data_IF_312116577332
#
_entry.id   IF_312116577332
#
_cell.length_a   1.000
_cell.length_b   1.000
_cell.length_c   1.000
_cell.angle_alpha   90.00
_cell.angle_beta   90.00
_cell.angle_gamma   90.00
#
_symmetry.space_group_name_H-M   'P 1'
#
loop_
_entity.id
_entity.type
_entity.pdbx_description
1 polymer ?
#
# COMPACT_ATOMS: atom_id res chain seq x y z
N UNK A 1 22.46 -3.98 -14.04
CA UNK A 1 21.53 -3.12 -13.45
C UNK A 1 21.84 -2.15 -12.55
N UNK A 2 21.18 -3.06 -11.43
CA UNK A 2 21.42 -2.57 -10.01
C UNK A 2 22.88 -1.97 -9.34
N UNK A 3 23.87 -2.64 -9.69
CA UNK A 3 25.40 -2.19 -9.53
C UNK A 3 25.72 -0.81 -10.07
N UNK A 4 25.57 -0.91 -11.35
CA UNK A 4 25.25 0.20 -12.30
C UNK A 4 24.15 1.22 -11.93
N UNK A 5 23.69 1.13 -11.64
CA UNK A 5 22.53 2.40 -10.39
C UNK A 5 22.56 2.71 -9.39
N UNK A 6 23.36 1.58 -8.66
CA UNK A 6 24.36 2.42 -7.16
C UNK A 6 25.84 3.71 -7.60
N UNK A 7 26.51 3.10 -8.52
CA UNK A 7 27.87 3.34 -8.89
C UNK A 7 27.22 5.05 -9.39
N UNK A 8 25.90 5.23 -10.46
CA UNK A 8 25.78 6.24 -10.50
C UNK A 8 24.89 7.27 -10.03
N UNK A 9 23.98 6.72 -9.00
CA UNK A 9 23.13 7.51 -8.21
C UNK A 9 24.48 8.17 -6.75
N UNK A 10 25.70 7.23 -6.43
CA UNK A 10 26.34 7.73 -5.32
C UNK A 10 27.66 8.94 -6.00
N UNK A 11 27.72 8.82 -7.82
CA UNK A 11 28.17 9.51 -8.30
C UNK A 11 27.80 11.14 -8.30
N UNK A 12 26.54 10.71 -8.82
CA UNK A 12 25.46 12.32 -9.17
C UNK A 12 25.26 12.93 -7.46
N UNK A 13 25.59 12.02 -6.08
CA UNK A 13 25.22 12.99 -4.97
C UNK A 13 26.53 13.49 -4.67
N UNK A 14 27.75 12.97 -4.80
CA UNK A 14 28.93 13.20 -4.81
C UNK A 14 28.98 14.58 -5.45
N UNK A 15 29.02 14.87 -6.62
CA UNK A 15 28.80 15.66 -7.38
C UNK A 15 28.24 17.19 -7.36
N UNK A 16 26.25 17.16 -7.07
CA UNK A 16 25.69 17.93 -6.32
C UNK A 16 26.07 18.66 -4.87
N UNK A 17 26.69 17.65 -4.11
CA UNK A 17 27.48 17.98 -2.73
C UNK A 17 28.64 18.80 -2.90
N UNK A 18 29.11 18.97 -4.36
CA UNK A 18 30.27 19.45 -4.56
C UNK A 18 31.37 18.78 -3.85
N UNK A 19 31.47 17.73 -3.00
CA UNK A 19 32.09 16.49 -2.93
C UNK A 19 32.74 17.01 -1.47
N UNK A 20 31.93 17.79 -1.17
CA UNK A 20 31.68 17.73 0.70
C UNK A 20 31.62 16.79 1.44
N UNK A 21 33.02 16.01 2.09
CA UNK A 21 33.06 14.92 2.60
C UNK A 21 32.14 15.01 3.73
N UNK A 22 32.34 15.64 4.86
CA UNK A 22 31.39 15.69 5.85
C UNK A 22 29.87 14.81 5.25
N UNK A 23 29.63 15.98 4.67
CA UNK A 23 27.83 16.00 4.40
C UNK A 23 28.01 14.79 3.58
N UNK A 24 28.81 13.70 2.32
CA UNK A 24 28.85 12.91 1.25
C UNK A 24 28.89 11.38 2.79
N UNK A 25 29.53 11.75 3.23
CA UNK A 25 29.64 10.23 4.48
C UNK A 25 28.58 10.25 5.20
N UNK A 26 27.54 11.28 5.47
CA UNK A 26 26.49 11.13 6.59
C UNK A 26 25.37 10.78 5.47
N UNK A 27 25.25 11.17 3.66
CA UNK A 27 23.96 11.22 3.93
C UNK A 27 23.98 10.21 2.32
N UNK A 28 24.93 9.91 1.93
CA UNK A 28 24.80 8.55 0.87
C UNK A 28 25.09 7.21 1.27
N UNK A 29 23.86 6.56 1.21
CA UNK A 29 23.55 5.41 1.11
C UNK A 29 24.63 4.13 1.10
N UNK A 30 25.07 3.14 1.82
CA UNK A 30 25.79 2.14 1.45
C UNK A 30 24.39 0.89 0.93
N UNK A 31 23.44 1.29 1.45
CA UNK A 31 22.29 0.32 0.53
C UNK A 31 21.94 -0.02 -1.03
N UNK A 32 21.18 -0.20 -1.78
CA UNK A 32 20.93 -0.43 -2.78
C UNK A 32 19.76 0.25 -3.02
N UNK A 33 19.65 0.90 -4.30
CA UNK A 33 18.68 2.17 -5.14
C UNK A 33 17.29 1.18 -4.81
N UNK A 34 16.56 1.78 -4.31
CA UNK A 34 15.12 1.22 -4.39
C UNK A 34 14.68 0.10 -2.93
N UNK A 35 15.76 0.41 -2.22
CA UNK A 35 14.93 -0.26 -1.22
C UNK A 35 14.42 0.77 0.13
N UNK A 36 14.76 2.14 -0.45
CA UNK A 36 13.75 3.27 0.08
C UNK A 36 12.99 4.18 -1.16
N UNK A 37 12.42 4.45 -0.83
CA UNK A 37 11.65 5.15 -1.90
C UNK A 37 12.41 6.27 -1.71
N UNK A 38 12.53 6.26 -3.37
CA UNK A 38 13.48 7.32 -3.67
C UNK A 38 12.96 8.82 -3.74
N UNK A 39 13.51 9.53 -3.05
CA UNK A 39 13.53 10.79 -2.25
C UNK A 39 15.49 11.49 -2.04
N UNK A 40 15.43 12.98 -1.79
CA UNK A 40 14.60 14.16 -2.00
C UNK A 40 14.36 14.72 -3.79
N UNK A 41 13.62 15.53 -3.78
CA UNK A 41 13.71 15.91 -5.10
C UNK A 41 14.17 17.06 -5.75
N UNK A 42 14.47 17.55 -6.72
CA UNK A 42 15.53 18.72 -7.58
C UNK A 42 16.49 19.78 -6.47
N UNK A 43 16.68 19.73 -6.06
CA UNK A 43 17.70 20.91 -5.36
C UNK A 43 17.65 20.85 -3.75
N UNK A 44 17.18 19.89 -3.59
CA UNK A 44 17.71 19.34 -1.92
C UNK A 44 19.25 18.91 -1.51
N UNK A 45 20.03 18.67 -2.21
CA UNK A 45 21.39 18.43 -2.20
C UNK A 45 22.38 19.54 -1.99
N UNK A 46 21.88 20.27 -3.38
CA UNK A 46 22.25 22.00 -3.39
C UNK A 46 22.29 23.10 -1.97
N UNK A 47 20.58 22.49 -2.08
CA UNK A 47 20.47 23.17 -0.73
C UNK A 47 21.20 23.05 0.84
N UNK A 48 21.82 21.87 0.78
CA UNK A 48 22.80 21.29 1.97
C UNK A 48 24.11 22.10 2.51
N UNK A 49 24.03 22.44 0.98
CA UNK A 49 26.00 23.20 1.41
C UNK A 49 25.66 24.70 1.08
N UNK A 50 24.29 25.38 0.83
CA UNK A 50 24.28 27.14 1.02
C UNK A 50 24.70 27.15 2.61
N UNK A 51 25.38 28.71 2.27
CA UNK A 51 25.71 29.34 3.54
C UNK A 51 24.69 29.55 4.50
N UNK A 52 24.12 29.49 4.46
CA UNK A 52 22.78 29.90 5.02
C UNK A 52 21.83 28.26 6.08
N UNK A 53 22.74 27.08 5.65
CA UNK A 53 22.11 25.33 5.39
C UNK A 53 23.14 25.24 6.65
N UNK A 54 22.72 24.79 7.63
CA UNK A 54 23.38 23.87 8.72
C UNK A 54 22.97 22.15 8.79
N UNK A 55 23.62 21.14 8.07
CA UNK A 55 23.38 19.71 8.12
C UNK A 55 23.88 19.63 9.67
N UNK A 56 22.76 19.11 10.39
CA UNK A 56 23.05 19.08 11.83
C UNK A 56 22.46 17.05 11.55
N UNK A 57 23.74 16.04 12.05
CA UNK A 57 23.79 14.44 12.07
C UNK A 57 23.33 14.22 13.46
N UNK A 58 22.78 13.28 13.82
CA UNK A 58 22.27 12.64 15.31
C UNK A 58 20.83 12.97 15.80
N UNK A 59 20.75 12.62 16.54
CA UNK A 59 19.50 12.78 17.28
C UNK A 59 19.20 13.72 18.51
N UNK A 60 18.02 14.20 18.52
CA UNK A 60 17.28 15.41 19.62
C UNK A 60 17.56 14.16 20.98
N UNK A 61 18.06 15.01 21.75
CA UNK A 61 17.69 14.92 23.49
C UNK A 61 16.71 15.57 23.52
N UNK A 62 16.54 16.46 23.87
CA UNK A 62 15.14 16.96 24.32
C UNK A 62 15.13 18.44 23.80
N UNK A 63 13.77 19.00 23.68
CA UNK A 63 13.57 20.68 23.19
C UNK A 63 13.27 21.34 24.85
N UNK A 64 13.47 22.64 24.44
CA UNK A 64 13.71 23.77 25.63
C UNK A 64 13.01 25.11 24.66
N UNK A 65 12.81 26.08 25.67
CA UNK A 65 12.10 27.42 25.33
C UNK A 65 12.99 27.94 23.91
N UNK A 66 14.04 27.77 23.75
CA UNK A 66 14.99 28.41 22.64
C UNK A 66 14.69 27.55 21.46
N UNK A 67 15.19 26.03 21.60
CA UNK A 67 15.38 25.07 20.68
C UNK A 67 15.40 23.77 20.96
N UNK A 68 16.33 23.06 20.53
CA UNK A 68 16.92 21.57 20.65
C UNK A 68 18.08 21.46 20.93
N UNK A 69 18.25 20.85 22.26
CA UNK A 69 19.63 19.78 22.39
C UNK A 69 19.69 18.99 21.72
N UNK A 70 20.92 18.34 21.33
CA UNK A 70 21.30 16.98 20.63
C UNK A 70 22.05 16.04 21.62
N UNK A 71 22.41 15.31 20.62
CA UNK A 71 22.66 13.90 22.30
C UNK A 71 24.17 13.94 22.06
N UNK A 72 25.17 15.03 22.09
CA UNK A 72 26.19 15.52 22.59
C UNK A 72 26.03 16.74 23.31
N UNK A 73 24.69 17.01 24.04
CA UNK A 73 24.84 18.69 24.51
C UNK A 73 24.89 19.75 24.00
N UNK A 74 24.68 19.70 22.42
CA UNK A 74 24.85 20.94 22.02
C UNK A 74 23.37 21.39 21.95
N UNK A 75 23.20 22.90 22.21
CA UNK A 75 22.08 23.56 21.93
C UNK A 75 21.95 23.93 20.50
N UNK A 76 21.02 24.20 20.13
CA UNK A 76 20.16 25.02 18.68
C UNK A 76 19.08 25.40 18.30
N UNK A 77 19.56 26.95 18.38
CA UNK A 77 18.56 27.62 18.83
C UNK A 77 17.51 28.10 17.53
N UNK A 78 16.62 28.09 17.69
CA UNK A 78 15.47 28.39 15.89
C UNK A 78 14.29 28.95 16.69
N UNK A 79 13.47 30.00 16.18
CA UNK A 79 12.30 30.45 15.84
C UNK A 79 11.05 29.66 15.59
N UNK A 80 11.61 28.36 14.71
CA UNK A 80 10.09 27.80 13.74
C UNK A 80 10.87 26.37 13.79
N UNK A 81 9.47 24.91 14.37
CA UNK A 81 9.87 24.22 14.27
C UNK A 81 9.48 23.74 12.75
N UNK A 82 10.01 22.60 12.45
CA UNK A 82 8.90 22.02 10.59
C UNK A 82 9.81 20.48 11.45
N UNK A 83 8.65 20.21 11.27
CA UNK A 83 8.12 18.05 11.76
C UNK A 83 8.39 17.83 10.75
N UNK A 84 9.08 17.22 10.19
CA UNK A 84 9.18 16.22 9.11
C UNK A 84 8.98 14.99 9.08
N UNK A 85 8.51 14.33 10.38
CA UNK A 85 8.71 12.84 10.59
C UNK A 85 8.38 11.64 10.15
N UNK A 86 7.59 11.99 9.10
CA UNK A 86 7.25 10.50 8.58
C UNK A 86 5.61 10.59 9.10
N UNK A 87 5.18 9.20 9.22
CA UNK A 87 4.05 8.71 8.67
C UNK A 87 3.80 7.67 9.99
N UNK A 88 2.51 6.95 10.22
CA UNK A 88 2.15 5.72 11.23
C UNK A 88 1.80 5.07 9.90
N UNK A 89 3.13 3.76 9.88
CA UNK A 89 2.92 2.94 8.70
C UNK A 89 2.21 1.51 9.63
N UNK A 90 1.99 1.37 10.56
CA UNK A 90 1.68 0.64 11.22
C UNK A 90 -0.06 -0.14 10.33
N UNK A 91 -0.48 0.25 9.32
CA UNK A 91 -2.24 -0.12 8.97
C UNK A 91 -3.21 0.01 9.82
N UNK A 92 -2.42 0.16 11.01
CA UNK A 92 -3.54 0.30 11.73
C UNK A 92 -4.98 1.25 11.57
N UNK A 93 -5.88 0.81 11.40
CA UNK A 93 -7.03 1.70 10.95
C UNK A 93 -7.28 2.94 12.38
N UNK A 94 -7.32 4.24 12.10
CA UNK A 94 -7.64 5.43 12.90
C UNK A 94 -8.51 5.30 13.52
N UNK A 95 -9.73 4.47 13.15
CA UNK A 95 -10.95 4.29 14.18
C UNK A 95 -11.18 2.39 14.49
N UNK A 96 -11.84 2.47 15.30
CA UNK A 96 -12.49 1.22 15.62
C UNK A 96 -13.21 0.29 14.08
N UNK A 97 -13.02 -0.89 14.06
CA UNK A 97 -13.07 -1.35 12.38
C UNK A 97 -13.57 -3.02 12.94
N UNK A 98 -14.47 -3.14 13.16
CA UNK A 98 -15.19 -4.46 14.13
C UNK A 98 -15.64 -5.31 13.23
N UNK A 99 -15.18 -6.62 13.11
CA UNK A 99 -15.59 -7.85 12.20
C UNK A 99 -16.25 -8.90 13.37
N UNK A 100 -16.31 -10.08 12.78
CA UNK A 100 -16.40 -11.40 13.71
C UNK A 100 -15.94 -11.48 14.93
N UNK A 101 -17.39 -11.48 15.58
CA UNK A 101 -17.28 -11.78 16.78
C UNK A 101 -16.65 -10.85 17.49
N UNK A 102 -17.15 -9.54 17.24
CA UNK A 102 -16.66 -8.83 18.43
C UNK A 102 -14.81 -7.65 17.61
N UNK A 103 -14.41 -8.51 17.14
CA UNK A 103 -12.84 -8.27 16.94
C UNK A 103 -12.85 -7.02 16.33
N UNK A 104 -11.71 -5.89 16.81
CA UNK A 104 -11.00 -5.18 16.08
C UNK A 104 -9.98 -5.27 15.29
N UNK A 105 -10.11 -4.43 14.03
CA UNK A 105 -8.97 -4.97 12.99
C UNK A 105 -7.34 -3.82 13.66
N UNK A 106 -7.81 -3.12 14.43
CA UNK A 106 -7.02 -2.31 15.01
C UNK A 106 -5.64 -3.39 15.98
N UNK A 107 -6.22 -4.34 16.24
CA UNK A 107 -5.56 -4.88 17.49
C UNK A 107 -5.45 -6.15 16.69
N UNK A 108 -5.92 -6.83 15.97
CA UNK A 108 -5.90 -8.16 14.98
C UNK A 108 -4.40 -7.57 14.19
N UNK A 109 -4.18 -6.15 13.73
CA UNK A 109 -3.12 -5.61 12.90
C UNK A 109 -1.98 -5.05 13.96
N UNK A 110 -1.85 -5.69 15.25
CA UNK A 110 -0.91 -5.04 15.89
C UNK A 110 0.38 -5.50 16.31
N UNK A 111 0.47 -6.78 15.70
CA UNK A 111 1.65 -6.91 15.35
C UNK A 111 2.18 -7.46 13.79
N UNK A 112 1.62 -6.70 12.93
CA UNK A 112 1.60 -6.96 11.85
C UNK A 112 0.53 -7.23 10.70
N UNK A 113 0.07 -6.72 10.27
CA UNK A 113 -1.19 -7.04 8.97
C UNK A 113 -1.69 -8.33 8.16
N UNK A 114 -1.97 -9.38 8.57
CA UNK A 114 -2.37 -10.18 7.64
C UNK A 114 -3.79 -9.48 7.20
N UNK A 115 -3.37 -9.72 5.77
CA UNK A 115 -3.93 -9.15 4.41
C UNK A 115 -4.27 -9.57 3.18
N UNK A 116 -5.28 -9.70 2.46
CA UNK A 116 -5.45 -10.15 0.71
C UNK A 116 -4.93 -9.46 -0.26
N UNK A 117 -4.47 -9.18 -0.67
CA UNK A 117 -4.15 -8.52 -2.14
C UNK A 117 -3.96 -7.06 -1.81
N UNK A 118 -4.00 -6.66 -0.51
CA UNK A 118 -4.23 -5.29 -0.46
C UNK A 118 -5.90 -4.83 -0.09
N UNK A 119 -6.39 -5.11 -0.51
CA UNK A 119 -7.68 -4.84 -0.46
C UNK A 119 -9.05 -5.69 0.28
N UNK A 120 -8.30 -6.48 1.18
CA UNK A 120 -9.76 -7.35 1.96
C UNK A 120 -8.74 -7.57 3.58
N UNK A 121 -9.08 -7.81 4.31
CA UNK A 121 -8.85 -8.87 5.81
C UNK A 121 -9.61 -9.68 6.26
N UNK A 122 -9.30 -10.72 6.43
CA UNK A 122 -9.72 -11.87 6.80
C UNK A 122 -10.70 -11.68 8.16
N UNK A 123 -11.73 -12.20 8.54
CA UNK A 123 -12.31 -11.98 9.73
C UNK A 123 -13.57 -10.50 9.65
N UNK A 124 -13.37 -10.03 8.46
CA UNK A 124 -14.57 -8.61 8.31
C UNK A 124 -14.71 -8.80 7.12
N UNK A 125 -16.14 -9.14 7.34
CA UNK A 125 -16.70 -9.34 6.10
C UNK A 125 -17.27 -8.30 5.70
N UNK A 126 -17.77 -7.67 4.13
CA UNK A 126 -18.09 -6.31 3.48
C UNK A 126 -17.48 -5.39 4.01
N UNK A 127 -15.80 -5.86 4.03
CA UNK A 127 -14.92 -4.76 4.49
C UNK A 127 -14.32 -4.55 3.20
N UNK A 128 -13.65 -3.34 2.17
CA UNK A 128 -12.89 -3.65 1.19
C UNK A 128 -12.20 -2.27 1.92
N UNK A 129 -10.38 -2.32 1.37
CA UNK A 129 -9.44 -1.40 1.86
C UNK A 129 -9.43 -1.08 0.51
N UNK A 130 -9.00 0.79 0.05
CA UNK A 130 -8.20 1.14 -1.02
C UNK A 130 -6.65 1.59 -0.04
N UNK A 131 -5.74 1.21 -0.74
CA UNK A 131 -4.70 1.82 -0.06
C UNK A 131 -4.41 0.69 1.10
N UNK A 132 -4.48 -0.24 1.23
CA UNK A 132 -4.53 -1.52 2.66
C UNK A 132 -2.76 -1.39 2.24
N UNK A 133 -1.89 -2.54 2.86
CA UNK A 133 -1.01 -3.53 3.95
C UNK A 133 -0.50 -3.97 2.08
N UNK A 134 0.83 -3.66 1.34
CA UNK A 134 1.62 -3.90 0.05
C UNK A 134 0.50 -3.29 -0.92
N UNK A 135 -0.18 -2.35 -0.97
CA UNK A 135 -0.57 -0.93 -1.74
C UNK A 135 0.75 -1.07 -3.04
N UNK A 136 0.67 -0.61 -3.87
CA UNK A 136 1.40 -0.39 -5.35
C UNK A 136 1.88 1.22 -5.11
N UNK A 137 1.85 1.88 -3.95
CA UNK A 137 2.11 3.35 -3.31
C UNK A 137 3.97 3.83 -3.97
N UNK A 138 4.66 2.39 -3.96
CA UNK A 138 6.49 2.68 -3.98
C UNK A 138 6.61 2.75 -5.55
N UNK A 139 5.79 1.65 -6.26
CA UNK A 139 6.27 1.33 -7.62
C UNK A 139 5.98 2.39 -8.35
N UNK A 140 4.87 3.05 -8.31
CA UNK A 140 3.78 4.26 -9.58
C UNK A 140 3.12 4.56 -9.07
N UNK A 141 2.34 5.55 -9.43
CA UNK A 141 0.92 6.41 -9.90
C UNK A 141 0.08 5.30 -8.14
N UNK A 142 -0.03 6.09 -7.43
CA UNK A 142 -1.34 5.59 -6.21
C UNK A 142 -2.41 5.56 -6.85
N UNK A 143 -2.81 6.77 -7.59
CA UNK A 143 -4.16 6.73 -8.00
C UNK A 143 -4.67 5.42 -8.80
N UNK A 144 -3.74 5.27 -9.44
CA UNK A 144 -3.95 3.93 -10.23
C UNK A 144 -4.45 2.69 -9.03
N UNK A 145 -3.56 2.86 -8.36
CA UNK A 145 -3.67 1.49 -7.14
C UNK A 145 -5.01 1.57 -6.07
N UNK A 146 -5.57 2.45 -5.82
CA UNK A 146 -6.39 3.26 -5.48
C UNK A 146 -7.92 2.81 -6.18
N UNK A 147 -7.79 3.28 -7.75
CA UNK A 147 -9.11 3.08 -8.57
C UNK A 147 -8.76 1.64 -8.65
N UNK A 148 -7.81 0.53 -8.78
CA UNK A 148 -8.12 -0.88 -8.73
C UNK A 148 -8.82 -1.49 -7.79
N UNK A 149 -8.25 -0.95 -6.38
CA UNK A 149 -9.21 -1.89 -5.36
C UNK A 149 -10.39 -1.12 -5.22
N UNK A 150 -10.96 0.04 -5.52
CA UNK A 150 -12.28 0.38 -6.03
C UNK A 150 -13.19 -0.63 -6.59
N UNK A 151 -12.81 -0.57 -8.20
CA UNK A 151 -12.94 -1.50 -9.16
C UNK A 151 -13.44 -3.10 -8.59
N UNK A 152 -12.24 -3.77 -7.90
CA UNK A 152 -12.38 -4.59 -6.99
C UNK A 152 -13.92 -4.60 -6.12
N UNK A 153 -13.87 -4.18 -5.59
CA UNK A 153 -14.55 -3.59 -4.26
C UNK A 153 -15.94 -3.66 -5.15
N UNK A 154 -16.24 -3.00 -6.12
CA UNK A 154 -17.59 -3.17 -6.63
C UNK A 154 -17.82 -4.48 -7.85
N UNK A 155 -17.08 -5.06 -8.30
CA UNK A 155 -17.17 -6.60 -8.78
C UNK A 155 -18.17 -7.11 -7.72
N UNK A 156 -16.75 -7.41 -6.19
CA UNK A 156 -17.70 -8.18 -4.82
C UNK A 156 -19.01 -7.61 -4.36
N UNK A 157 -19.55 -6.05 -4.59
CA UNK A 157 -20.80 -5.65 -4.74
C UNK A 157 -21.34 -6.30 -5.63
N UNK A 158 -21.23 -5.88 -6.80
CA UNK A 158 -22.40 -6.79 -7.75
C UNK A 158 -22.22 -7.99 -7.92
N UNK A 159 -21.75 -8.86 -7.43
CA UNK A 159 -21.65 -9.75 -7.42
C UNK A 159 -22.91 -10.43 -6.57
N UNK A 160 -22.62 -9.60 -4.94
CA UNK A 160 -23.21 -9.72 -3.70
C UNK A 160 -24.75 -9.44 -4.18
N UNK A 161 -24.90 -8.62 -5.07
CA UNK A 161 -26.43 -8.23 -5.22
C UNK A 161 -26.98 -9.46 -6.73
N UNK A 162 -26.12 -9.88 -7.16
CA UNK A 162 -26.15 -10.64 -8.70
C UNK A 162 -27.17 -12.15 -8.17
N UNK A 163 -26.46 -12.51 -6.79
CA UNK A 163 -26.68 -13.68 -6.92
C UNK A 163 -27.09 -14.01 -5.28
N UNK A 164 -27.28 -12.90 -4.61
CA UNK A 164 -28.22 -12.29 -3.34
C UNK A 164 -27.49 -13.14 -1.77
N UNK A 165 -25.84 -12.87 -1.94
CA UNK A 165 -25.15 -12.70 -1.20
C UNK A 165 -24.98 -11.73 -0.29
N UNK A 166 -25.24 -12.25 1.36
CA UNK A 166 -25.57 -11.42 2.54
C UNK A 166 -24.16 -10.42 2.82
N UNK A 167 -23.24 -11.81 2.87
CA UNK A 167 -21.76 -11.45 3.50
C UNK A 167 -20.98 -12.34 2.66
N UNK A 168 -19.94 -11.55 1.87
CA UNK A 168 -18.00 -11.59 1.75
C UNK A 168 -17.08 -11.75 2.09
N UNK A 169 -16.26 -12.89 2.85
CA UNK A 169 -15.24 -12.74 3.66
C UNK A 169 -14.34 -13.33 2.60
N UNK A 170 -12.81 -12.87 3.07
CA UNK A 170 -11.76 -13.76 2.73
C UNK A 170 -11.41 -14.58 3.72
N UNK A 171 -11.22 -15.69 2.94
CA UNK A 171 -10.84 -16.90 4.24
C UNK A 171 -9.23 -16.58 4.35
N UNK A 172 -9.00 -17.14 5.75
CA UNK A 172 -7.96 -16.88 6.51
C UNK A 172 -6.79 -17.44 6.02
N UNK A 173 -6.84 -18.65 5.30
CA UNK A 173 -5.44 -19.82 4.54
C UNK A 173 -5.36 -18.86 3.24
N UNK A 174 -6.66 -18.19 2.64
CA UNK A 174 -6.15 -17.70 1.30
C UNK A 174 -5.50 -16.38 1.71
N UNK A 175 -5.75 -15.60 2.42
CA UNK A 175 -4.79 -14.38 2.97
C UNK A 175 -3.24 -14.48 3.69
N UNK A 176 -3.08 -16.17 4.10
CA UNK A 176 -1.83 -16.47 4.70
C UNK A 176 -0.91 -16.63 3.56
N UNK A 177 -1.78 -17.67 2.84
CA UNK A 177 -0.77 -18.02 1.76
C UNK A 177 -0.30 -17.34 0.69
N UNK A 178 -1.63 -16.21 0.27
CA UNK A 178 -0.70 -15.25 -0.02
C UNK A 178 -0.09 -13.98 0.04
N UNK A 179 0.28 -14.04 1.70
CA UNK A 179 1.30 -13.50 2.44
C UNK A 179 2.67 -14.37 2.16
N UNK A 180 2.81 -15.73 2.53
CA UNK A 180 3.41 -16.10 1.80
C UNK A 180 4.19 -16.12 0.19
N UNK A 181 3.35 -16.32 0.10
CA UNK A 181 3.76 -16.13 -1.63
C UNK A 181 4.37 -15.14 -2.02
N UNK A 182 3.85 -13.93 -1.38
CA UNK A 182 4.75 -12.52 -1.41
C UNK A 182 6.21 -12.57 -0.75
N UNK A 183 6.24 -13.06 0.54
CA UNK A 183 7.74 -12.75 1.19
C UNK A 183 8.25 -13.84 0.46
N UNK A 184 7.85 -14.89 -0.14
CA UNK A 184 8.91 -15.44 -0.85
C UNK A 184 9.44 -14.41 -2.21
N UNK A 185 8.96 -14.22 -2.87
CA UNK A 185 9.03 -12.97 -4.20
C UNK A 185 9.61 -11.77 -3.72
N UNK A 186 9.13 -11.27 -2.30
CA UNK A 186 10.22 -9.57 -1.79
C UNK A 186 11.33 -10.07 -1.58
N UNK A 187 11.96 -11.21 -1.04
CA UNK A 187 13.05 -11.92 -0.43
C UNK A 187 14.61 -11.41 -1.93
N UNK A 188 13.85 -11.68 -3.06
CA UNK A 188 14.67 -11.09 -4.15
C UNK A 188 14.61 -9.93 -4.70
N UNK A 189 13.80 -8.89 -3.84
CA UNK A 189 13.55 -7.79 -4.24
C UNK A 189 14.52 -6.64 -3.15
N UNK A 190 14.87 -5.51 -3.74
CA UNK A 190 15.81 -4.74 -3.05
C UNK A 190 14.65 -3.76 -1.55
N UNK A 191 13.38 -4.16 -1.42
CA UNK A 191 12.95 -3.94 -0.39
C UNK A 191 13.36 -4.72 0.69
N UNK A 192 13.68 -5.26 0.59
CA UNK A 192 14.39 -6.65 1.66
C UNK A 192 15.93 -6.27 2.31
N UNK A 193 16.65 -5.11 1.52
CA UNK A 193 17.84 -5.08 1.83
C UNK A 193 18.25 -4.37 3.17
N UNK A 194 19.15 -4.05 3.58
CA UNK A 194 19.39 -3.61 4.83
C UNK A 194 19.20 -2.31 5.67
N UNK A 195 18.51 -1.70 4.59
CA UNK A 195 17.67 -0.16 4.83
C UNK A 195 17.19 0.21 5.77
N UNK A 196 16.46 0.72 6.29
CA UNK A 196 15.34 1.29 7.70
C UNK A 196 14.79 1.99 6.86
N UNK A 197 13.31 1.71 6.68
CA UNK A 197 12.14 1.55 5.56
C UNK A 197 10.95 1.93 6.35
N UNK A 198 10.80 2.47 5.70
CA UNK A 198 9.10 2.90 5.98
C UNK A 198 8.28 1.18 5.36
N UNK A 199 8.97 0.90 3.99
CA UNK A 199 8.18 -0.33 3.86
C UNK A 199 8.25 -1.89 4.64
N UNK A 200 9.39 -1.66 5.79
CA UNK A 200 8.99 -2.85 6.98
C UNK A 200 8.77 -2.41 7.98
N UNK A 201 7.76 -1.02 8.38
CA UNK A 201 7.80 -0.27 9.21
C UNK A 201 8.84 -0.09 10.78
N UNK A 202 9.44 0.29 9.72
CA UNK A 202 10.52 0.18 10.57
C UNK A 202 11.61 -1.06 11.08
N UNK A 203 10.88 -1.80 11.31
CA UNK A 203 11.79 -3.25 12.20
C UNK A 203 12.45 -4.27 10.56
N UNK A 204 13.37 -4.21 11.48
CA UNK A 204 14.68 -5.65 10.85
C UNK A 204 14.39 -6.75 10.17
N UNK A 205 12.97 -7.07 10.54
CA UNK A 205 12.66 -8.70 10.76
C UNK A 205 12.28 -8.99 9.04
N UNK A 206 12.94 -8.11 7.81
CA UNK A 206 12.52 -8.64 6.83
C UNK A 206 10.90 -8.76 6.23
N UNK A 207 9.93 -8.37 7.09
CA UNK A 207 8.61 -8.08 6.68
C UNK A 207 8.62 -6.86 6.01
N UNK A 208 7.77 -7.08 4.75
CA UNK A 208 7.78 -5.90 3.90
C UNK A 208 6.40 -5.84 3.53
N UNK A 209 5.71 -5.05 4.46
CA UNK A 209 4.22 -4.27 4.74
C UNK A 209 3.99 -3.24 3.66
N UNK A 210 4.99 -2.50 2.94
CA UNK A 210 5.31 -1.50 2.02
C UNK A 210 4.39 -1.73 0.91
N UNK A 211 5.63 -1.67 -0.85
CA UNK A 211 4.99 -1.52 -2.24
C UNK A 211 4.44 -3.38 -2.14
N UNK A 212 3.97 -2.99 -3.27
CA UNK A 212 3.39 -4.57 -4.24
C UNK A 212 4.82 -5.42 -4.64
N UNK A 213 4.34 -6.56 -4.29
CA UNK A 213 5.51 -7.43 -4.75
C UNK A 213 5.43 -7.70 -5.80
N UNK A 214 5.46 -6.42 -6.83
CA UNK A 214 5.47 -6.96 -8.38
C UNK A 214 5.29 -5.08 -9.31
N UNK A 215 4.65 -5.58 -10.30
CA UNK A 215 4.43 -4.40 -11.26
C UNK A 215 2.88 -3.97 -10.68
N UNK A 216 2.95 -2.81 -11.37
CA UNK A 216 1.44 -2.23 -11.01
C UNK A 216 0.39 -2.82 -12.17
N UNK A 217 1.15 -3.84 -13.00
CA UNK A 217 0.27 -4.31 -14.17
C UNK A 217 0.03 -5.69 -13.67
N UNK A 218 0.80 -5.96 -12.81
CA UNK A 218 0.66 -7.68 -12.17
C UNK A 218 -0.31 -7.27 -10.79
N UNK A 219 -0.07 -6.18 -10.82
CA UNK A 219 -1.27 -5.36 -9.07
C UNK A 219 -2.94 -5.57 -10.58
N UNK A 220 -2.78 -4.72 -11.11
CA UNK A 220 -4.33 -4.66 -11.96
C UNK A 220 -4.48 -6.48 -12.62
N UNK A 221 -3.75 -6.76 -13.16
CA UNK A 221 -3.77 -8.67 -13.19
C UNK A 221 -4.53 -9.24 -12.09
N UNK A 222 -3.84 -9.26 -11.05
CA UNK A 222 -4.60 -9.97 -10.01
C UNK A 222 -5.71 -9.23 -9.30
N UNK A 223 -6.00 -8.38 -9.41
CA UNK A 223 -7.57 -7.76 -8.70
C UNK A 223 -8.63 -7.58 -10.23
N UNK A 224 -8.39 -7.85 -11.83
CA UNK A 224 -9.09 -7.88 -12.70
C UNK A 224 -10.00 -8.77 -12.31
N UNK A 225 -9.87 -10.06 -11.83
CA UNK A 225 -10.79 -11.16 -11.94
C UNK A 225 -10.86 -11.53 -10.41
N UNK A 226 -11.85 -11.31 -9.49
CA UNK A 226 -12.00 -11.67 -8.18
C UNK A 226 -12.04 -13.18 -7.64
N UNK A 227 -11.09 -13.63 -7.31
CA UNK A 227 -10.80 -15.26 -7.20
C UNK A 227 -12.20 -15.77 -6.26
N UNK A 228 -12.95 -16.13 -6.54
CA UNK A 228 -14.66 -16.20 -5.77
C UNK A 228 -14.40 -17.39 -4.76
N UNK A 229 -13.54 -18.34 -5.25
CA UNK A 229 -13.04 -19.47 -4.41
C UNK A 229 -12.29 -19.09 -2.99
N UNK A 230 -11.57 -17.72 -2.99
CA UNK A 230 -10.97 -17.78 -2.23
C UNK A 230 -11.39 -16.95 -0.75
N UNK A 231 -13.02 -16.96 -1.28
CA UNK A 231 -14.01 -16.37 -0.40
C UNK A 231 -15.49 -16.83 0.44
N UNK A 232 -15.55 -16.87 1.74
CA UNK A 232 -16.57 -17.36 2.27
C UNK A 232 -17.64 -16.36 1.99
N UNK A 233 -18.98 -16.77 1.23
CA UNK A 233 -19.84 -16.58 1.02
C UNK A 233 -21.34 -16.88 1.77
N UNK A 234 -22.09 -15.66 2.43
CA UNK A 234 -22.96 -16.27 3.44
C UNK A 234 -24.95 -15.66 2.13
N UNK A 235 -25.39 -16.76 1.83
CA UNK A 235 -26.35 -16.08 1.11
C UNK A 235 -27.60 -15.58 2.13
N UNK A 236 -28.29 -14.88 1.51
CA UNK A 236 -29.70 -14.58 2.05
C UNK A 236 -30.93 -15.03 1.94
N UNK A 237 -31.18 -16.16 0.94
CA UNK A 237 -32.15 -17.17 1.14
C UNK A 237 -31.11 -18.72 1.02
N UNK A 238 -31.93 -19.64 1.44
CA UNK A 238 -31.72 -21.10 1.18
C UNK A 238 -31.81 -21.79 -0.09
N UNK A 239 -32.40 -20.91 -0.61
CA UNK A 239 -32.41 -21.47 -2.58
C UNK A 239 -31.46 -20.68 -2.79
N UNK A 240 -30.58 -21.35 -4.06
CA UNK A 240 -29.21 -20.88 -4.48
C UNK A 240 -29.78 -19.84 -5.70
N UNK A 241 -30.96 -20.22 -6.42
CA UNK A 241 -31.68 -19.31 -7.45
C UNK A 241 -32.74 -18.85 -6.97
N UNK A 242 -32.58 -17.96 -5.78
CA UNK A 242 -33.73 -16.67 -5.26
C UNK A 242 -32.98 -15.48 -5.85
N UNK A 243 -32.12 -15.49 -6.65
CA UNK A 243 -31.87 -14.28 -7.27
C UNK A 243 -32.53 -14.33 -8.52
N UNK A 244 -32.96 -14.87 -9.28
CA UNK A 244 -33.92 -15.08 -10.37
C UNK A 244 -34.92 -14.04 -10.43
N UNK A 245 -35.47 -14.15 -8.92
CA UNK A 245 -36.50 -12.88 -8.95
C UNK A 245 -37.65 -13.72 -9.45
N UNK A 246 -38.83 -13.23 -10.54
CA UNK A 246 -39.75 -13.46 -11.25
C UNK A 246 -39.66 -13.76 -12.23
N UNK A 247 -38.56 -14.10 -12.48
CA UNK A 247 -37.72 -14.54 -13.74
C UNK A 247 -37.81 -13.90 -14.98
N UNK A 248 -38.08 -12.07 -14.88
CA UNK A 248 -37.90 -11.20 -15.63
C UNK A 248 -36.93 -9.78 -15.71
N UNK A 249 -36.51 -9.78 -16.93
CA UNK A 249 -35.72 -8.94 -16.64
C UNK A 249 -35.90 -7.25 -16.12
N UNK A 250 -35.33 -6.44 -15.80
CA UNK A 250 -35.47 -5.16 -15.83
C UNK A 250 -36.01 -4.27 -16.92
N UNK A 251 -35.60 -4.46 -18.04
CA UNK A 251 -36.12 -3.94 -19.37
C UNK A 251 -37.46 -4.58 -19.52
N UNK A 252 -38.04 -5.95 -18.83
CA UNK A 252 -39.23 -6.60 -19.71
C UNK A 252 -40.14 -5.98 -18.60
N UNK A 253 -39.78 -5.45 -17.13
CA UNK A 253 -40.21 -4.92 -16.22
C UNK A 253 -40.65 -3.39 -16.51
N UNK A 254 -39.61 -2.54 -17.18
CA UNK A 254 -40.05 -1.22 -17.70
C UNK A 254 -40.85 -1.26 -19.02
N UNK A 255 -41.03 -2.45 -19.79
CA UNK A 255 -41.92 -2.02 -20.86
C UNK A 255 -40.78 -2.13 -22.11
N UNK A 256 -39.72 -2.31 -22.25
CA UNK A 256 -38.59 -2.16 -23.62
C UNK A 256 -38.96 -2.95 -24.27
N UNK A 257 -38.42 -2.49 -25.42
CA UNK A 257 -38.45 -3.46 -26.96
C UNK A 257 -37.55 -4.74 -26.32
N UNK A 258 -37.33 -5.70 -26.53
CA UNK A 258 -36.80 -6.85 -26.39
C UNK A 258 -36.35 -7.60 -27.83
N UNK A 259 -36.82 -6.81 -28.56
CA UNK A 259 -36.75 -7.17 -30.01
C UNK A 259 -35.28 -7.30 -30.93
N UNK A 260 -34.62 -6.35 -30.26
CA UNK A 260 -33.27 -6.15 -30.90
C UNK A 260 -31.81 -6.38 -29.85
N UNK A 261 -31.57 -6.61 -28.86
CA UNK A 261 -30.85 -7.04 -27.61
C UNK A 261 -30.33 -8.10 -28.42
N UNK A 262 -30.44 -8.80 -28.54
CA UNK A 262 -29.53 -10.20 -29.30
C UNK A 262 -29.18 -9.75 -30.57
N UNK A 263 -29.92 -9.16 -31.39
CA UNK A 263 -29.25 -8.55 -32.68
C UNK A 263 -28.59 -7.19 -32.85
N UNK A 264 -28.22 -6.76 -32.04
CA UNK A 264 -27.64 -5.89 -31.84
C UNK A 264 -26.19 -6.40 -30.97
N UNK A 265 -25.84 -7.57 -30.75
CA UNK A 265 -24.24 -7.79 -30.61
C UNK A 265 -23.36 -8.13 -31.91
N UNK A 266 -22.59 -7.53 -31.74
CA UNK A 266 -21.68 -6.76 -33.05
C UNK A 266 -21.19 -8.22 -33.17
N UNK A 267 -21.75 -8.86 -34.28
CA UNK A 267 -21.07 -10.05 -35.13
C UNK A 267 -22.07 -10.90 -36.27
N UNK A 268 -23.49 -10.44 -36.53
CA UNK A 268 -24.30 -10.87 -37.54
C UNK A 268 -24.58 -9.29 -38.47
N UNK A 269 -23.96 -8.72 -39.00
CA UNK A 269 -23.06 -7.92 -39.78
C UNK A 269 -21.83 -8.09 -40.53
#
# INVERSE_FOLDING_TARGET
MQKQAFIANRKLMRERLENNEEICSKLIPDFEVGCRRVSPGNGYLESLIKPNTKAVFGGIKCMNESGSMDNNNIQHDFNIIICATGFDVSHRPAFPVLGCGGQNLRDVWSQGPTHYLSVAAPGFPNYWIAGGPNAPISNVSLIMGLELAVDYAFSCVRKMQAEGIASLEVEEDAAKEFMEQRDKIMKDLVCTDSCASWYKNSKNDNSVTGPWCGSIWHYKEALENPRWKDYKMKYLGKNRFAYFGNGRTVPELRGESMATKYLNEIGLQ
#
